data_IF_063332807925
#
_entry.id   IF_063332807925
#
_cell.length_a   1.000
_cell.length_b   1.000
_cell.length_c   1.000
_cell.angle_alpha   90.00
_cell.angle_beta   90.00
_cell.angle_gamma   90.00
#
_symmetry.space_group_name_H-M   'P 1'
#
loop_
_entity.id
_entity.type
_entity.pdbx_description
1 polymer ?
#
# COMPACT_ATOMS: atom_id res chain seq x y z
N UNK A 1 9.28 75.30 -37.41
CA UNK A 1 8.55 73.94 -37.61
C UNK A 1 9.33 73.12 -37.18
N UNK A 2 8.69 72.41 -36.24
CA UNK A 2 9.68 71.19 -35.98
C UNK A 2 9.11 69.88 -36.60
N UNK A 3 9.95 68.96 -37.00
CA UNK A 3 9.89 67.80 -37.45
C UNK A 3 9.55 66.60 -36.40
N UNK A 4 8.60 65.99 -36.04
CA UNK A 4 8.81 64.74 -34.98
C UNK A 4 8.80 63.75 -35.29
N UNK A 5 10.39 63.12 -35.27
CA UNK A 5 10.68 61.48 -35.37
C UNK A 5 9.64 60.96 -34.08
N UNK A 6 9.21 59.53 -34.35
CA UNK A 6 8.14 58.97 -33.51
C UNK A 6 9.20 57.67 -33.58
N UNK A 7 10.02 58.01 -32.38
CA UNK A 7 10.77 56.51 -31.61
C UNK A 7 10.22 55.24 -30.95
N UNK A 8 10.21 54.12 -31.46
CA UNK A 8 9.52 53.20 -31.02
C UNK A 8 10.07 52.80 -30.26
N UNK A 9 9.20 52.50 -28.63
CA UNK A 9 10.24 51.95 -27.56
C UNK A 9 9.76 50.16 -27.62
N UNK A 10 10.25 49.48 -27.89
CA UNK A 10 10.39 47.82 -27.42
C UNK A 10 10.95 47.66 -26.42
N UNK A 11 9.61 47.41 -25.11
CA UNK A 11 9.37 47.22 -24.12
C UNK A 11 9.85 45.26 -24.38
N UNK A 12 11.06 44.99 -23.56
CA UNK A 12 11.58 44.15 -23.23
C UNK A 12 10.95 43.59 -22.32
N UNK A 13 9.40 43.00 -22.44
CA UNK A 13 9.14 41.54 -21.46
C UNK A 13 10.30 40.67 -20.73
N UNK A 14 10.93 40.62 -19.65
CA UNK A 14 11.75 39.70 -19.05
C UNK A 14 10.06 39.19 -17.86
N UNK A 15 10.03 37.86 -18.43
CA UNK A 15 9.16 36.69 -17.65
C UNK A 15 9.76 36.32 -16.79
N UNK A 16 9.66 36.78 -15.66
CA UNK A 16 10.55 35.93 -14.59
C UNK A 16 9.86 34.95 -13.84
N UNK A 17 10.12 34.09 -14.62
CA UNK A 17 9.82 32.38 -13.89
C UNK A 17 9.97 32.26 -12.35
N UNK A 18 8.65 32.71 -11.67
CA UNK A 18 8.58 32.71 -10.17
C UNK A 18 8.40 30.67 -10.30
N UNK A 19 9.66 30.20 -9.56
CA UNK A 19 9.56 28.86 -9.57
C UNK A 19 8.30 28.42 -8.30
N UNK A 20 6.79 28.49 -8.64
CA UNK A 20 5.96 28.05 -8.12
C UNK A 20 6.42 26.83 -7.40
N UNK A 21 5.88 26.13 -6.23
CA UNK A 21 5.97 25.22 -5.78
C UNK A 21 5.91 24.14 -6.58
N UNK A 22 6.28 23.12 -6.76
CA UNK A 22 5.52 21.92 -7.76
C UNK A 22 4.01 21.08 -6.79
N UNK A 23 2.95 22.01 -7.32
CA UNK A 23 1.96 21.39 -6.44
C UNK A 23 1.44 19.99 -6.88
N UNK A 24 1.34 19.08 -5.81
CA UNK A 24 0.99 17.78 -6.21
C UNK A 24 0.26 17.30 -7.40
N UNK A 25 0.41 16.84 -9.15
CA UNK A 25 0.17 17.17 -9.77
C UNK A 25 -0.77 15.75 -10.54
N UNK A 26 -1.44 16.03 -11.37
CA UNK A 26 -2.38 15.41 -11.78
C UNK A 26 -1.26 14.08 -12.94
N UNK A 27 -0.49 15.04 -13.53
CA UNK A 27 0.51 14.38 -14.41
C UNK A 27 1.66 13.13 -13.16
N UNK A 28 1.70 13.55 -12.52
CA UNK A 28 2.95 12.99 -11.35
C UNK A 28 2.39 11.14 -11.12
N UNK A 29 1.24 11.66 -10.92
CA UNK A 29 0.08 10.29 -10.46
C UNK A 29 -0.18 9.37 -11.78
N UNK A 30 -0.34 9.89 -12.80
CA UNK A 30 -0.53 9.29 -13.54
C UNK A 30 0.82 8.40 -13.84
N UNK A 31 2.08 9.39 -14.38
CA UNK A 31 3.19 8.58 -14.73
C UNK A 31 3.95 7.38 -13.33
N UNK A 32 3.37 7.59 -12.38
CA UNK A 32 3.40 6.32 -11.23
C UNK A 32 2.44 5.33 -11.94
N UNK A 33 1.21 5.65 -11.97
CA UNK A 33 0.50 4.13 -12.04
C UNK A 33 1.17 3.33 -13.34
N UNK A 34 1.52 4.61 -14.46
CA UNK A 34 1.97 3.88 -15.47
C UNK A 34 3.16 3.11 -15.23
N UNK A 35 4.30 3.73 -14.71
CA UNK A 35 5.40 3.27 -14.00
C UNK A 35 5.42 2.01 -13.45
N UNK A 36 4.04 1.41 -12.45
CA UNK A 36 3.71 0.51 -11.65
C UNK A 36 3.39 -0.69 -12.70
N UNK A 37 2.78 -0.09 -13.97
CA UNK A 37 1.83 -0.97 -14.67
C UNK A 37 3.11 -2.14 -15.61
N UNK A 38 4.03 -1.28 -15.99
CA UNK A 38 5.28 -1.39 -16.66
C UNK A 38 6.03 -2.31 -16.04
N UNK A 39 6.35 -1.77 -14.72
CA UNK A 39 7.79 -2.37 -13.75
C UNK A 39 7.42 -3.68 -12.90
N UNK A 40 6.18 -3.00 -12.31
CA UNK A 40 5.71 -3.75 -10.95
C UNK A 40 4.61 -4.27 -10.60
N UNK A 41 4.32 -5.00 -12.05
CA UNK A 41 3.40 -5.81 -12.21
C UNK A 41 3.43 -7.25 -12.97
N UNK A 42 4.67 -7.73 -13.45
CA UNK A 42 4.93 -8.39 -14.38
C UNK A 42 4.13 -9.76 -14.45
N UNK A 43 3.54 -10.08 -12.85
CA UNK A 43 2.48 -11.54 -13.21
C UNK A 43 0.74 -11.19 -12.56
N UNK A 44 0.59 -9.62 -12.65
CA UNK A 44 -0.54 -9.06 -12.17
C UNK A 44 -0.21 -8.49 -10.47
N UNK A 45 0.56 -8.68 -9.47
CA UNK A 45 0.69 -8.75 -8.27
C UNK A 45 2.20 -7.89 -8.15
N UNK A 46 2.06 -6.77 -7.13
CA UNK A 46 3.15 -5.58 -7.08
C UNK A 46 4.48 -6.48 -6.65
N UNK A 47 5.72 -6.00 -7.53
CA UNK A 47 7.01 -7.02 -7.16
C UNK A 47 7.43 -5.55 -6.89
N UNK A 48 8.93 -5.54 -6.18
CA UNK A 48 9.71 -4.81 -7.08
C UNK A 48 11.08 -4.94 -7.84
N UNK A 49 11.21 -4.13 -8.98
CA UNK A 49 12.58 -4.35 -9.26
C UNK A 49 13.55 -3.82 -8.86
N UNK A 50 14.71 -4.90 -9.16
CA UNK A 50 16.36 -4.41 -8.93
C UNK A 50 16.87 -4.07 -10.08
N UNK A 51 17.82 -3.14 -10.06
CA UNK A 51 18.57 -2.70 -11.40
C UNK A 51 19.76 -3.30 -11.31
N UNK A 52 20.67 -2.91 -12.33
CA UNK A 52 22.06 -3.32 -12.61
C UNK A 52 22.96 -2.31 -11.31
N UNK A 53 22.17 -1.12 -11.33
CA UNK A 53 23.11 0.43 -10.53
C UNK A 53 22.19 0.93 -10.44
N UNK A 54 22.64 2.04 -9.71
CA UNK A 54 21.86 3.20 -9.29
C UNK A 54 21.48 3.91 -10.68
N UNK A 55 22.08 3.73 -11.36
CA UNK A 55 22.12 5.08 -12.59
C UNK A 55 21.49 4.13 -13.55
N UNK A 56 21.10 2.84 -13.49
CA UNK A 56 20.41 1.78 -14.91
C UNK A 56 19.05 1.97 -14.85
N UNK A 57 18.76 1.74 -16.27
CA UNK A 57 17.20 1.60 -16.43
C UNK A 57 17.13 0.39 -16.96
N UNK A 58 18.02 -0.82 -17.33
CA UNK A 58 17.66 -2.01 -17.04
C UNK A 58 17.36 -2.43 -15.79
N UNK A 59 16.39 -3.53 -15.77
CA UNK A 59 16.03 -4.07 -14.33
C UNK A 59 17.30 -5.55 -14.57
N UNK A 60 17.77 -5.82 -13.01
CA UNK A 60 18.75 -6.42 -13.01
C UNK A 60 18.33 -8.41 -12.37
N UNK A 61 16.90 -7.64 -11.81
CA UNK A 61 15.58 -9.06 -11.26
C UNK A 61 15.11 -8.49 -10.83
N UNK A 62 13.87 -9.20 -10.12
CA UNK A 62 13.31 -8.98 -8.78
C UNK A 62 13.62 -9.10 -7.22
N UNK A 63 12.59 -8.59 -6.88
CA UNK A 63 12.90 -8.96 -4.87
C UNK A 63 11.69 -8.12 -4.34
N UNK A 64 11.98 -8.65 -2.67
CA UNK A 64 10.91 -8.45 -1.77
C UNK A 64 9.47 -8.56 -2.53
N UNK A 65 9.46 -10.39 -2.57
CA UNK A 65 8.06 -11.04 -3.04
C UNK A 65 7.09 -11.00 -2.08
N UNK A 66 7.61 -10.99 -0.54
CA UNK A 66 6.86 -11.36 0.91
C UNK A 66 5.83 -10.51 1.02
N UNK A 67 5.40 -9.15 0.48
CA UNK A 67 4.84 -8.51 0.63
C UNK A 67 3.93 -7.77 -0.55
N UNK A 68 3.92 -8.65 -1.42
CA UNK A 68 3.38 -8.72 -2.83
C UNK A 68 1.87 -8.19 -3.01
N UNK A 69 1.07 -9.34 -2.31
CA UNK A 69 -0.38 -9.40 -1.81
C UNK A 69 -1.28 -7.93 -1.23
N UNK A 70 -0.24 -7.79 -0.06
CA UNK A 70 -0.61 -6.36 0.53
C UNK A 70 -0.74 -5.12 -0.35
N UNK A 71 0.45 -4.80 -1.30
CA UNK A 71 0.68 -3.88 -2.11
C UNK A 71 -0.15 -4.11 -2.98
N UNK A 72 -0.29 -5.00 -3.70
CA UNK A 72 -1.60 -5.24 -4.48
C UNK A 72 -3.08 -5.07 -4.23
N UNK A 73 -2.95 -5.25 -2.69
CA UNK A 73 -4.71 -4.12 -2.08
C UNK A 73 -4.78 -3.08 -1.86
N UNK A 74 -3.68 -2.44 -1.64
CA UNK A 74 -3.72 -1.18 -1.66
C UNK A 74 -3.60 0.03 -3.31
N UNK A 75 -2.83 -1.07 -3.91
CA UNK A 75 -2.93 -0.69 -5.30
C UNK A 75 -4.37 -0.43 -6.00
N UNK A 76 -4.95 -1.71 -5.94
CA UNK A 76 -6.33 -2.22 -6.37
C UNK A 76 -6.95 -0.63 -5.17
N UNK A 77 -7.37 -0.19 -4.22
CA UNK A 77 -7.59 0.80 -3.72
C UNK A 77 -7.28 2.49 -4.28
N UNK A 78 -6.11 2.14 -4.31
CA UNK A 78 -5.50 3.62 -5.84
C UNK A 78 -6.32 3.83 -6.70
N UNK A 79 -6.53 2.84 -7.86
CA UNK A 79 -7.25 3.01 -8.89
C UNK A 79 -8.77 2.79 -8.94
N UNK A 80 -8.76 1.98 -7.63
CA UNK A 80 -10.14 2.24 -7.70
C UNK A 80 -10.81 3.76 -7.14
N UNK A 81 -10.18 4.32 -6.01
CA UNK A 81 -10.67 5.98 -6.31
C UNK A 81 -10.15 6.66 -7.53
N UNK A 82 -8.99 6.40 -7.91
CA UNK A 82 -8.62 6.75 -9.38
C UNK A 82 -9.79 7.02 -10.06
N UNK A 83 -10.61 5.32 -10.67
CA UNK A 83 -11.52 5.10 -11.27
C UNK A 83 -12.71 5.99 -10.93
N UNK A 84 -13.11 6.22 -9.91
CA UNK A 84 -14.09 6.69 -9.08
C UNK A 84 -14.15 8.37 -9.23
N UNK A 85 -12.84 8.75 -9.22
CA UNK A 85 -12.62 10.15 -9.28
C UNK A 85 -12.48 10.60 -10.93
N UNK A 86 -12.27 10.28 -11.71
CA UNK A 86 -11.89 10.13 -13.13
C UNK A 86 -12.94 9.69 -14.26
N UNK A 87 -13.66 8.70 -14.02
CA UNK A 87 -14.21 7.62 -15.14
C UNK A 87 -13.05 6.81 -16.16
N UNK A 88 -11.69 7.30 -15.83
CA UNK A 88 -10.94 6.44 -16.57
C UNK A 88 -10.82 4.95 -17.33
N UNK A 89 -11.26 4.93 -18.58
CA UNK A 89 -11.15 3.34 -18.95
C UNK A 89 -10.19 2.83 -18.25
N UNK A 90 -8.37 3.48 -18.50
CA UNK A 90 -7.24 2.79 -18.40
C UNK A 90 -7.42 2.71 -16.50
N UNK A 91 -7.49 3.60 -15.26
CA UNK A 91 -7.90 3.31 -14.47
C UNK A 91 -8.59 1.54 -14.18
N UNK A 92 -10.15 1.35 -14.82
CA UNK A 92 -10.40 0.28 -15.06
C UNK A 92 -9.74 -0.91 -15.35
N UNK A 93 -9.12 -0.98 -15.90
CA UNK A 93 -8.24 -1.64 -17.09
C UNK A 93 -7.20 -2.13 -15.68
N UNK A 94 -6.35 -0.74 -15.12
CA UNK A 94 -5.62 -1.58 -13.88
C UNK A 94 -6.14 -1.97 -13.06
N UNK A 95 -7.67 -1.85 -12.47
CA UNK A 95 -8.45 -2.45 -11.71
C UNK A 95 -8.31 -3.90 -12.06
N UNK A 96 -9.08 -4.55 -12.92
CA UNK A 96 -9.03 -5.63 -13.84
C UNK A 96 -7.67 -6.54 -13.55
N UNK A 97 -6.32 -5.61 -13.46
CA UNK A 97 -4.71 -6.48 -13.72
C UNK A 97 -4.52 -6.42 -12.32
N UNK A 98 -4.78 -5.72 -11.21
CA UNK A 98 -4.80 -6.09 -9.80
C UNK A 98 -6.36 -7.07 -8.98
N UNK A 99 -7.20 -7.41 -9.49
CA UNK A 99 -7.83 -7.89 -9.04
C UNK A 99 -7.81 -9.57 -9.87
N UNK A 100 -6.93 -9.86 -10.90
CA UNK A 100 -6.58 -11.07 -11.83
C UNK A 100 -5.56 -11.40 -10.63
N UNK A 101 -4.51 -10.48 -10.55
CA UNK A 101 -3.48 -10.98 -9.69
C UNK A 101 -3.73 -11.36 -8.58
N UNK A 102 -4.87 -10.57 -7.81
CA UNK A 102 -5.37 -11.13 -6.31
C UNK A 102 -6.16 -12.64 -6.51
N UNK A 103 -6.82 -12.95 -7.66
CA UNK A 103 -7.24 -14.29 -7.93
C UNK A 103 -5.57 -15.20 -7.89
N UNK A 104 -5.35 -14.49 -8.89
CA UNK A 104 -4.16 -15.99 -8.80
C UNK A 104 -3.63 -16.43 -7.59
N UNK A 105 -3.47 -15.32 -6.76
CA UNK A 105 -2.99 -15.96 -5.96
C UNK A 105 -4.09 -16.67 -4.68
N UNK A 106 -4.99 -16.73 -5.38
CA UNK A 106 -5.63 -17.35 -4.54
C UNK A 106 -6.27 -18.76 -4.80
N UNK A 107 -6.03 -18.68 -6.21
CA UNK A 107 -6.16 -20.28 -7.12
C UNK A 107 -4.79 -20.75 -7.40
N UNK A 108 -3.73 -20.37 -7.39
CA UNK A 108 -2.58 -21.27 -7.07
C UNK A 108 -2.07 -21.68 -6.06
N UNK A 109 -2.70 -21.46 -4.77
CA UNK A 109 -3.01 -22.53 -4.01
C UNK A 109 -3.46 -23.88 -3.92
N UNK A 110 -4.66 -23.55 -4.17
CA UNK A 110 -5.49 -24.97 -4.64
C UNK A 110 -6.39 -25.57 -3.64
N UNK A 111 -6.52 -24.25 -2.59
CA UNK A 111 -6.73 -24.43 -1.06
C UNK A 111 -8.30 -23.11 -1.23
N UNK A 112 -7.61 -22.51 -1.75
CA UNK A 112 -8.18 -20.69 -1.27
C UNK A 112 -7.80 -20.49 -0.19
N UNK A 113 -6.36 -21.18 0.48
CA UNK A 113 -5.18 -19.85 1.00
C UNK A 113 -4.65 -18.75 -0.24
N UNK A 114 -4.11 -17.90 0.50
CA UNK A 114 -3.88 -16.53 0.14
C UNK A 114 -2.44 -17.17 0.07
N UNK A 115 -1.87 -16.70 -1.53
CA UNK A 115 -0.21 -16.84 -1.06
C UNK A 115 0.14 -15.02 -0.95
N UNK A 116 1.61 -15.04 -0.59
CA UNK A 116 2.09 -13.73 -0.70
C UNK A 116 2.60 -13.14 -2.07
N UNK A 117 2.82 -14.27 -2.63
CA UNK A 117 3.45 -13.81 -4.26
C UNK A 117 3.34 -14.98 -5.40
N UNK A 118 2.97 -14.94 -6.49
CA UNK A 118 3.41 -15.68 -7.51
C UNK A 118 4.25 -15.58 -8.61
N UNK A 119 4.97 -16.62 -8.98
CA UNK A 119 5.60 -16.05 -11.00
C UNK A 119 5.90 -17.33 -11.20
N UNK A 120 5.68 -17.50 -12.80
CA UNK A 120 6.46 -18.56 -13.43
C UNK A 120 8.05 -19.12 -12.84
N UNK A 121 7.85 -20.40 -12.84
CA UNK A 121 9.33 -20.82 -12.64
C UNK A 121 10.57 -20.46 -13.48
N UNK A 122 9.87 -20.51 -15.18
CA UNK A 122 10.82 -20.07 -16.04
C UNK A 122 11.24 -18.64 -16.01
N UNK A 123 10.08 -17.75 -15.80
CA UNK A 123 10.92 -16.29 -15.49
C UNK A 123 11.55 -15.92 -14.56
N UNK A 124 10.98 -16.26 -13.02
CA UNK A 124 12.17 -16.49 -11.92
C UNK A 124 13.69 -16.92 -12.67
N UNK A 125 13.59 -18.13 -13.31
CA UNK A 125 14.97 -19.02 -13.65
C UNK A 125 15.48 -17.98 -14.70
N UNK A 126 14.86 -17.35 -15.47
CA UNK A 126 15.56 -16.35 -16.77
C UNK A 126 16.61 -15.25 -16.59
N UNK A 127 16.64 -14.58 -15.26
CA UNK A 127 17.58 -14.01 -14.70
C UNK A 127 19.25 -14.43 -14.63
N UNK A 128 20.18 -13.67 -15.03
CA UNK A 128 21.41 -13.72 -14.85
C UNK A 128 22.18 -14.08 -13.83
N UNK A 129 23.11 -14.91 -13.69
CA UNK A 129 23.65 -14.79 -12.37
C UNK A 129 25.04 -13.45 -12.30
N UNK A 130 24.52 -12.63 -11.24
CA UNK A 130 25.21 -11.35 -10.83
C UNK A 130 26.49 -11.65 -10.14
N UNK A 131 27.69 -11.08 -10.60
CA UNK A 131 28.87 -11.32 -10.29
C UNK A 131 28.80 -9.30 -9.41
N UNK A 132 29.81 -9.70 -8.13
CA UNK A 132 29.89 -8.64 -7.46
C UNK A 132 31.25 -7.64 -8.74
N UNK A 133 30.58 -6.32 -8.77
CA UNK A 133 31.92 -6.09 -9.97
C UNK A 133 33.05 -5.97 -9.25
N UNK A 134 33.18 -5.50 -7.79
CA UNK A 134 34.11 -5.31 -7.07
C UNK A 134 35.00 -6.21 -6.59
N UNK A 135 34.18 -7.25 -6.25
CA UNK A 135 34.90 -8.93 -5.85
C UNK A 135 35.26 -9.79 -6.93
N UNK A 136 34.78 -9.63 -7.89
CA UNK A 136 34.62 -10.45 -9.01
C UNK A 136 33.92 -11.97 -8.03
N UNK A 137 33.16 -12.02 -7.31
CA UNK A 137 32.53 -13.03 -6.76
C UNK A 137 30.71 -13.44 -7.53
N UNK A 138 30.53 -13.83 -7.28
CA UNK A 138 29.28 -14.24 -7.52
C UNK A 138 28.20 -14.11 -6.60
N UNK A 139 27.89 -12.60 -6.95
CA UNK A 139 26.84 -12.07 -5.94
C UNK A 139 25.31 -12.18 -6.63
N UNK A 140 24.38 -13.18 -6.34
CA UNK A 140 23.26 -13.54 -7.17
C UNK A 140 23.19 -14.44 -7.29
N UNK A 141 21.54 -15.04 -6.88
CA UNK A 141 20.98 -16.48 -7.18
C UNK A 141 20.33 -15.49 -8.18
N UNK A 142 19.81 -16.55 -9.46
CA UNK A 142 18.99 -16.76 -10.55
C UNK A 142 17.62 -16.59 -10.18
N UNK A 143 17.60 -16.75 -8.88
CA UNK A 143 16.53 -17.15 -8.09
C UNK A 143 15.86 -15.96 -7.25
N UNK A 144 16.22 -14.62 -7.24
CA UNK A 144 16.14 -13.44 -6.43
C UNK A 144 14.76 -13.30 -5.53
N UNK A 145 13.73 -14.03 -5.72
CA UNK A 145 12.59 -13.26 -4.93
C UNK A 145 12.23 -15.24 -4.16
N UNK A 146 12.74 -16.03 -4.91
CA UNK A 146 12.36 -17.62 -4.06
C UNK A 146 14.02 -17.49 -2.86
N UNK A 147 15.05 -16.48 -3.54
CA UNK A 147 16.44 -16.87 -2.19
C UNK A 147 15.82 -15.69 -0.88
N UNK A 148 15.51 -14.85 -1.57
CA UNK A 148 15.11 -14.05 -0.66
C UNK A 148 13.97 -14.47 0.76
N UNK A 149 12.93 -14.69 0.07
CA UNK A 149 12.06 -15.64 0.45
C UNK A 149 11.69 -16.89 1.03
N UNK A 150 13.16 -17.63 0.89
CA UNK A 150 13.06 -19.33 1.47
C UNK A 150 12.32 -19.47 2.75
N UNK A 151 12.51 -18.72 3.64
CA UNK A 151 11.63 -18.44 5.23
C UNK A 151 10.26 -18.57 5.08
N UNK A 152 10.25 -18.27 4.07
CA UNK A 152 8.39 -17.92 3.89
C UNK A 152 7.56 -19.19 3.71
N UNK A 153 8.63 -20.39 3.03
CA UNK A 153 8.11 -21.34 2.14
C UNK A 153 7.96 -21.23 0.50
N UNK A 154 8.66 -22.17 -0.10
CA UNK A 154 8.26 -21.75 -1.59
C UNK A 154 7.99 -22.89 -1.83
N UNK A 155 7.15 -22.96 -2.63
CA UNK A 155 6.36 -23.90 -3.16
C UNK A 155 5.82 -23.94 -5.18
N UNK A 156 6.14 -25.18 -5.51
CA UNK A 156 5.82 -25.38 -6.92
C UNK A 156 4.25 -26.22 -7.42
N UNK A 157 4.03 -25.96 -7.73
CA UNK A 157 2.87 -26.16 -8.94
C UNK A 157 2.49 -25.88 -10.37
N UNK A 158 1.73 -26.71 -10.50
CA UNK A 158 1.41 -26.53 -12.27
C UNK A 158 0.05 -26.22 -12.21
N UNK A 159 -0.12 -24.88 -12.67
CA UNK A 159 -1.41 -23.69 -12.73
C UNK A 159 -1.40 -23.51 -14.23
N UNK A 160 -2.61 -23.85 -14.84
CA UNK A 160 -3.15 -23.45 -16.54
C UNK A 160 -2.00 -23.90 -16.97
N UNK A 161 -0.82 -24.78 -16.95
CA UNK A 161 -0.19 -25.79 -18.15
C UNK A 161 1.13 -25.16 -18.04
N UNK A 162 1.25 -24.16 -16.69
CA UNK A 162 2.80 -23.77 -16.60
C UNK A 162 3.13 -24.04 -15.01
N UNK A 163 4.39 -24.25 -15.06
CA UNK A 163 4.84 -24.27 -13.42
C UNK A 163 5.10 -22.32 -13.01
N UNK A 164 4.32 -22.70 -12.21
CA UNK A 164 4.66 -21.48 -10.64
C UNK A 164 5.47 -21.73 -9.48
N UNK A 165 5.81 -20.85 -9.44
CA UNK A 165 6.27 -20.48 -7.95
C UNK A 165 5.36 -19.95 -7.53
N UNK A 166 5.30 -19.92 -5.71
CA UNK A 166 4.10 -19.33 -4.84
C UNK A 166 4.81 -18.97 -3.78
N UNK A 167 4.66 -17.43 -2.87
CA UNK A 167 5.53 -17.91 -1.36
C UNK A 167 4.78 -18.19 -0.81
N UNK A 168 4.52 -18.93 0.64
CA UNK A 168 3.47 -19.19 1.73
C UNK A 168 4.07 -18.82 2.77
N UNK A 169 3.79 -19.38 3.66
CA UNK A 169 3.82 -18.78 5.22
C UNK A 169 3.44 -17.39 5.33
N UNK A 170 2.16 -16.78 4.77
CA UNK A 170 1.30 -16.12 4.32
C UNK A 170 0.83 -15.41 6.13
N UNK A 171 0.99 -14.37 6.43
CA UNK A 171 1.39 -13.35 7.21
C UNK A 171 -0.41 -12.57 7.20
N UNK A 172 -0.68 -12.21 8.66
CA UNK A 172 -2.15 -11.14 8.09
C UNK A 172 -2.10 -10.24 7.58
N UNK A 173 -1.13 -9.45 7.54
CA UNK A 173 -0.74 -7.58 6.76
C UNK A 173 -1.10 -8.36 5.38
N UNK A 174 -1.25 -9.41 4.76
CA UNK A 174 -1.62 -9.81 3.55
C UNK A 174 -2.94 -9.76 3.10
N UNK A 175 -3.26 -10.34 4.36
CA UNK A 175 -4.92 -10.49 3.93
C UNK A 175 -5.72 -9.16 4.25
N UNK A 176 -4.91 -8.48 5.29
CA UNK A 176 -5.67 -6.99 5.52
C UNK A 176 -5.54 -6.46 4.46
N UNK A 177 -4.38 -6.19 3.78
CA UNK A 177 -4.17 -5.44 2.65
C UNK A 177 -5.20 -6.07 1.35
N UNK A 178 -4.90 -6.71 1.02
CA UNK A 178 -6.04 -7.53 0.12
C UNK A 178 -7.59 -7.35 0.45
N UNK A 179 -8.25 -7.42 1.52
CA UNK A 179 -9.36 -7.29 2.12
C UNK A 179 -9.57 -5.74 2.69
N UNK A 180 -8.63 -4.76 2.29
CA UNK A 180 -8.96 -3.53 2.28
C UNK A 180 -9.12 -2.87 0.73
N UNK A 181 -8.07 -3.65 -0.36
CA UNK A 181 -8.23 -3.59 -1.68
C UNK A 181 -9.69 -3.73 -2.28
N UNK A 182 -10.59 -4.62 -1.84
CA UNK A 182 -11.50 -5.60 -2.16
C UNK A 182 -12.50 -4.63 -1.85
N UNK A 183 -12.27 -4.56 -0.15
CA UNK A 183 -13.29 -3.86 -0.17
C UNK A 183 -13.89 -2.50 -0.20
N UNK A 184 -12.81 -1.26 -0.69
CA UNK A 184 -12.76 -0.51 -1.13
C UNK A 184 -13.48 -0.35 -3.45
N UNK A 185 -12.57 -1.79 -3.85
CA UNK A 185 -13.09 -1.36 -5.19
C UNK A 185 -14.47 -1.84 -5.25
N UNK A 186 -15.03 -2.43 -4.11
CA UNK A 186 -16.79 -3.14 -4.58
C UNK A 186 -17.40 -1.81 -4.23
N UNK A 187 -17.15 -0.71 -3.73
CA UNK A 187 -17.49 0.49 -3.66
C UNK A 187 -17.99 1.35 -4.20
N UNK A 188 -16.36 1.18 -4.94
CA UNK A 188 -16.05 2.84 -5.80
C UNK A 188 -16.31 1.87 -7.29
N UNK A 189 -16.67 1.07 -7.62
CA UNK A 189 -16.60 0.82 -8.55
C UNK A 189 -18.04 -0.26 -9.11
N UNK A 190 -19.12 0.81 -9.98
CA UNK A 190 -20.44 0.39 -10.16
C UNK A 190 -20.15 -0.56 -11.55
N UNK A 191 -19.90 -1.55 -11.44
CA UNK A 191 -19.76 -2.72 -12.69
C UNK A 191 -20.21 -4.10 -11.93
N UNK A 192 -21.10 -4.91 -12.34
CA UNK A 192 -21.45 -5.74 -12.15
C UNK A 192 -20.45 -6.75 -11.91
N UNK A 193 -19.57 -7.22 -13.42
CA UNK A 193 -18.61 -8.01 -13.41
C UNK A 193 -17.94 -7.92 -12.31
N UNK A 194 -16.94 -6.65 -12.48
CA UNK A 194 -16.49 -6.24 -11.09
C UNK A 194 -16.80 -6.59 -9.49
N UNK A 195 -17.93 -6.35 -9.47
CA UNK A 195 -18.66 -6.58 -8.39
C UNK A 195 -18.51 -8.42 -7.68
N UNK A 196 -19.25 -8.86 -8.93
CA UNK A 196 -19.39 -10.61 -9.00
C UNK A 196 -17.34 -10.81 -9.02
N UNK A 197 -16.91 -10.51 -9.55
CA UNK A 197 -15.27 -10.88 -8.93
C UNK A 197 -15.04 -10.85 -8.17
N UNK A 198 -14.98 -9.72 -6.98
CA UNK A 198 -14.92 -9.50 -6.24
C UNK A 198 -15.64 -10.26 -5.03
N UNK A 199 -16.54 -10.29 -5.10
CA UNK A 199 -17.27 -10.95 -4.24
C UNK A 199 -17.12 -12.42 -4.73
N UNK A 200 -16.33 -12.57 -5.39
CA UNK A 200 -16.71 -14.77 -5.82
C UNK A 200 -14.63 -14.74 -4.59
N UNK A 201 -14.10 -13.33 -4.85
CA UNK A 201 -12.71 -13.95 -4.26
C UNK A 201 -12.29 -13.42 -2.44
N UNK A 202 -13.34 -12.56 -1.88
CA UNK A 202 -14.12 -12.16 -0.75
C UNK A 202 -14.97 -13.32 -0.24
N UNK A 203 -15.63 -13.93 -0.88
CA UNK A 203 -16.23 -15.21 -0.19
C UNK A 203 -15.41 -16.69 -0.15
N UNK A 204 -14.43 -16.84 -1.06
CA UNK A 204 -13.48 -17.76 -0.84
C UNK A 204 -12.28 -17.94 0.06
N UNK A 205 -11.56 -16.14 0.32
CA UNK A 205 -10.85 -15.99 1.44
C UNK A 205 -11.62 -16.19 2.63
N UNK A 206 -12.39 -15.52 2.96
CA UNK A 206 -13.71 -15.45 4.10
C UNK A 206 -14.15 -16.89 4.59
N UNK A 207 -14.59 -17.25 3.54
CA UNK A 207 -15.27 -19.14 3.90
C UNK A 207 -13.73 -19.64 4.50
N UNK A 208 -12.56 -19.61 4.04
CA UNK A 208 -11.14 -20.16 4.05
C UNK A 208 -10.85 -20.13 6.06
N UNK A 209 -10.74 -18.80 5.61
CA UNK A 209 -10.93 -18.34 7.23
C UNK A 209 -11.35 -19.04 8.06
N UNK A 210 -12.67 -18.75 8.04
CA UNK A 210 -14.01 -19.12 8.87
C UNK A 210 -14.12 -20.96 9.07
N UNK A 211 -13.73 -21.26 7.64
CA UNK A 211 -13.60 -22.91 8.41
C UNK A 211 -12.27 -23.20 8.97
N UNK A 212 -11.15 -22.59 9.05
CA UNK A 212 -9.95 -23.14 9.94
C UNK A 212 -9.99 -22.31 10.82
N UNK A 213 -11.22 -21.94 11.45
CA UNK A 213 -11.27 -21.01 12.63
C UNK A 213 -10.19 -20.04 13.05
N UNK A 214 -10.32 -19.34 12.13
CA UNK A 214 -9.62 -18.26 11.74
C UNK A 214 -7.79 -18.17 11.53
N UNK A 215 -6.87 -19.43 11.75
CA UNK A 215 -6.13 -19.73 11.19
C UNK A 215 -5.56 -19.90 9.80
N UNK A 216 -4.38 -19.51 9.86
CA UNK A 216 -3.89 -19.74 8.28
C UNK A 216 -3.17 -20.96 7.57
N UNK A 217 -3.59 -22.07 7.20
CA UNK A 217 -2.94 -23.17 7.17
C UNK A 217 -2.67 -22.99 6.30
N UNK A 218 -1.78 -23.54 6.18
CA UNK A 218 -0.44 -24.37 5.02
C UNK A 218 -0.95 -26.02 4.54
N UNK A 219 -0.49 -26.16 2.98
CA UNK A 219 -1.42 -27.08 2.57
C UNK A 219 -0.15 -28.14 3.14
N UNK A 220 1.12 -28.44 4.00
CA UNK A 220 1.28 -28.77 4.53
C UNK A 220 0.24 -29.44 6.09
N UNK A 221 -0.49 -28.83 6.51
CA UNK A 221 -1.12 -28.33 7.48
C UNK A 221 -0.86 -27.34 8.97
N UNK A 222 0.22 -27.25 8.48
CA UNK A 222 1.21 -26.32 9.41
C UNK A 222 0.39 -24.82 9.20
N UNK A 223 0.24 -24.47 10.72
CA UNK A 223 -0.49 -22.88 10.97
C UNK A 223 0.49 -21.74 10.65
N UNK A 224 0.73 -20.79 9.62
CA UNK A 224 1.25 -19.97 9.82
C UNK A 224 1.31 -18.83 10.94
N UNK A 225 -0.02 -18.22 10.67
CA UNK A 225 -0.37 -17.20 11.86
C UNK A 225 -1.46 -17.44 12.23
N UNK A 226 -2.39 -16.72 12.80
CA UNK A 226 -4.13 -16.94 13.22
C UNK A 226 -4.36 -15.67 13.19
N UNK A 227 -5.65 -14.90 13.31
CA UNK A 227 -6.24 -14.04 13.73
C UNK A 227 -7.10 -13.99 14.70
N UNK A 228 -6.47 -14.84 16.02
CA UNK A 228 -6.98 -15.00 17.01
C UNK A 228 -6.86 -13.37 18.31
N UNK A 229 -7.70 -12.85 19.03
CA UNK A 229 -7.81 -11.62 19.45
C UNK A 229 -7.29 -10.74 19.15
N UNK A 230 -7.39 -10.77 17.12
CA UNK A 230 -8.18 -9.50 16.27
C UNK A 230 -8.99 -9.26 16.00
N UNK A 231 -10.00 -9.11 16.91
CA UNK A 231 -11.07 -8.62 17.16
C UNK A 231 -11.51 -7.59 15.98
N UNK A 232 -10.55 -6.76 15.89
CA UNK A 232 -10.15 -5.62 14.47
C UNK A 232 -10.41 -5.96 13.02
N UNK A 233 -9.46 -7.08 12.86
CA UNK A 233 -9.00 -7.81 11.75
C UNK A 233 -10.27 -8.62 11.21
N UNK A 234 -11.06 -9.28 11.87
CA UNK A 234 -11.83 -10.46 12.24
C UNK A 234 -13.24 -9.77 11.78
N UNK A 235 -13.38 -8.77 12.35
CA UNK A 235 -14.99 -7.78 12.30
C UNK A 235 -14.45 -6.82 11.02
N UNK A 236 -13.46 -6.29 10.35
CA UNK A 236 -12.97 -5.86 9.87
C UNK A 236 -13.50 -6.88 7.91
N UNK A 237 -12.62 -7.98 8.27
CA UNK A 237 -12.85 -9.00 7.05
C UNK A 237 -14.47 -9.36 6.84
N UNK A 238 -14.93 -9.74 7.89
CA UNK A 238 -16.92 -10.34 7.75
C UNK A 238 -17.31 -8.66 7.31
N UNK A 239 -17.55 -7.62 7.77
CA UNK A 239 -17.72 -6.22 6.88
C UNK A 239 -17.16 -6.08 6.06
N UNK A 240 -16.56 -6.48 5.23
CA UNK A 240 -16.33 -6.99 3.67
C UNK A 240 -17.26 -7.64 2.78
N UNK A 241 -16.82 -8.63 3.73
CA UNK A 241 -18.13 -10.19 3.00
C UNK A 241 -19.38 -9.49 3.36
N UNK A 242 -19.98 -9.36 4.11
CA UNK A 242 -21.49 -8.63 4.40
C UNK A 242 -21.57 -7.63 3.29
N UNK A 243 -21.05 -7.12 3.19
CA UNK A 243 -21.44 -5.40 2.67
C UNK A 243 -21.07 -6.46 0.73
N UNK A 244 -20.58 -7.66 0.40
CA UNK A 244 -20.09 -7.99 -0.88
C UNK A 244 -21.11 -9.37 -1.42
N UNK A 245 -21.35 -9.82 0.17
CA UNK A 245 -22.45 -11.30 -0.23
C UNK A 245 -23.34 -11.32 0.98
N UNK A 246 -24.11 -10.22 1.38
CA UNK A 246 -24.75 -10.11 2.49
C UNK A 246 -25.41 -11.63 3.07
N UNK A 247 -25.78 -12.38 1.94
CA UNK A 247 -26.86 -13.44 1.91
C UNK A 247 -25.83 -14.62 2.92
N UNK A 248 -24.38 -14.54 2.59
CA UNK A 248 -23.56 -15.97 2.96
C UNK A 248 -23.10 -14.74 4.76
N UNK A 249 -22.89 -13.37 5.18
CA UNK A 249 -22.09 -13.02 5.65
C UNK A 249 -22.47 -12.31 6.70
N UNK A 250 -24.21 -12.15 6.55
CA UNK A 250 -24.66 -10.53 7.54
C UNK A 250 -25.08 -11.42 8.66
N UNK A 251 -25.33 -12.90 8.94
CA UNK A 251 -25.61 -13.23 10.32
C UNK A 251 -24.26 -13.87 11.00
N UNK A 252 -23.55 -14.03 10.23
CA UNK A 252 -21.86 -13.92 10.93
C UNK A 252 -21.52 -13.28 11.19
N UNK A 253 -21.92 -11.80 10.64
CA UNK A 253 -20.94 -10.20 10.87
C UNK A 253 -21.52 -10.12 12.15
N UNK A 254 -23.08 -10.30 12.18
CA UNK A 254 -23.68 -10.06 13.04
C UNK A 254 -23.89 -10.38 14.79
N UNK A 255 -23.31 -11.60 14.52
CA UNK A 255 -23.24 -12.91 15.65
C UNK A 255 -21.70 -12.47 16.22
N UNK A 256 -20.59 -12.55 15.15
CA UNK A 256 -19.13 -11.93 16.04
C UNK A 256 -19.34 -10.38 16.79
N UNK A 257 -20.08 -9.51 15.76
CA UNK A 257 -19.99 -7.81 16.51
C UNK A 257 -20.32 -7.61 17.40
N UNK A 258 -21.75 -8.56 17.70
CA UNK A 258 -23.07 -8.66 19.07
C UNK A 258 -21.33 -9.38 20.28
N UNK A 259 -20.13 -9.94 20.24
CA UNK A 259 -19.64 -10.53 20.52
C UNK A 259 -18.23 -9.41 20.99
N UNK A 260 -17.71 -9.13 20.03
CA UNK A 260 -16.40 -8.81 20.01
C UNK A 260 -15.91 -7.56 19.78
N UNK A 261 -16.89 -6.64 19.37
CA UNK A 261 -17.36 -5.01 19.41
C UNK A 261 -16.60 -4.32 20.43
N UNK A 262 -16.92 -4.68 21.50
CA UNK A 262 -16.02 -4.14 22.85
C UNK A 262 -14.83 -4.55 23.03
N UNK A 263 -14.19 -5.31 22.18
CA UNK A 263 -12.92 -5.86 22.14
C UNK A 263 -12.16 -5.21 21.05
N UNK A 264 -12.55 -4.42 20.27
CA UNK A 264 -11.56 -4.23 18.88
C UNK A 264 -10.43 -3.11 19.55
N UNK A 265 -10.96 -2.62 20.64
CA UNK A 265 -9.80 -1.44 21.10
C UNK A 265 -8.55 -1.92 21.86
N UNK A 266 -8.29 -3.50 22.22
CA UNK A 266 -7.78 -4.09 22.93
C UNK A 266 -6.28 -3.84 22.43
N UNK A 267 -6.12 -4.95 21.10
CA UNK A 267 -4.85 -4.63 20.36
C UNK A 267 -4.46 -3.49 19.96
N UNK A 268 -5.05 -2.88 19.47
CA UNK A 268 -4.50 -1.25 19.35
C UNK A 268 -4.08 -0.16 20.53
N UNK A 269 -4.73 -0.75 21.70
CA UNK A 269 -4.39 0.15 23.02
C UNK A 269 -2.99 -0.66 23.27
N UNK A 270 -2.69 -1.67 23.03
CA UNK A 270 -1.50 -2.36 23.34
C UNK A 270 -0.27 -1.61 22.48
N UNK A 271 -0.95 -1.52 21.09
CA UNK A 271 0.08 -1.25 20.15
C UNK A 271 0.77 0.14 20.08
N UNK A 272 -0.80 1.02 20.60
CA UNK A 272 -0.12 2.40 20.78
C UNK A 272 1.06 2.96 22.45
N UNK A 273 1.20 1.83 22.85
CA UNK A 273 1.86 2.13 23.67
C UNK A 273 3.80 1.92 23.20
N UNK A 274 4.03 1.61 22.30
CA UNK A 274 5.09 1.81 21.55
C UNK A 274 4.64 2.16 19.78
N UNK A 275 4.85 3.98 19.87
CA UNK A 275 4.90 4.41 18.55
C UNK A 275 5.60 4.15 17.52
N UNK A 276 6.89 3.63 17.94
CA UNK A 276 8.00 3.60 17.48
C UNK A 276 8.58 2.12 16.69
N UNK A 277 8.49 1.31 17.55
CA UNK A 277 8.83 0.20 16.96
C UNK A 277 7.51 -0.55 16.08
N UNK A 278 7.81 -1.35 15.58
CA UNK A 278 6.93 -2.45 14.31
C UNK A 278 5.68 -1.15 13.82
N UNK A 279 6.61 -0.13 13.48
CA UNK A 279 5.09 0.65 12.93
C UNK A 279 4.43 0.42 11.90
N UNK A 280 4.59 -0.07 11.02
CA UNK A 280 3.57 -1.40 9.89
C UNK A 280 2.54 -1.55 10.92
N UNK A 281 2.44 -1.81 12.46
CA UNK A 281 1.34 -2.02 12.76
C UNK A 281 0.10 -0.94 12.65
N UNK A 282 0.33 0.17 12.58
CA UNK A 282 -0.37 1.30 12.73
C UNK A 282 -0.99 1.33 11.02
N UNK A 283 -0.21 0.99 10.32
CA UNK A 283 -0.98 1.00 8.72
C UNK A 283 -2.21 -0.07 8.75
N UNK A 284 -1.60 -1.61 9.18
CA UNK A 284 -2.66 -2.89 9.25
C UNK A 284 -4.05 -2.04 10.12
N UNK A 285 -3.83 -1.19 11.38
CA UNK A 285 -4.74 -1.22 11.87
C UNK A 285 -5.68 0.15 11.50
N UNK A 286 -5.21 0.88 10.35
CA UNK A 286 -5.83 2.08 9.89
C UNK A 286 -6.74 1.22 9.08
N UNK A 287 -6.01 0.52 7.79
CA UNK A 287 -6.85 0.29 6.65
C UNK A 287 -7.82 -0.98 7.08
N UNK A 288 -7.72 -1.45 7.96
CA UNK A 288 -8.44 -2.76 8.96
C UNK A 288 -9.51 -1.76 9.48
N UNK A 289 -9.42 -0.79 10.38
CA UNK A 289 -10.30 0.10 11.02
C UNK A 289 -11.09 0.87 10.37
N UNK A 290 -10.65 1.11 8.95
CA UNK A 290 -11.45 1.97 7.96
C UNK A 290 -12.78 1.34 7.37
N UNK A 291 -12.43 -0.11 7.00
CA UNK A 291 -13.52 -0.63 6.03
C UNK A 291 -14.51 -1.52 7.37
N UNK A 292 -13.89 -1.21 8.40
CA UNK A 292 -14.83 -1.85 9.47
C UNK A 292 -15.94 -0.71 9.72
N UNK A 293 -15.33 0.14 10.26
CA UNK A 293 -15.97 1.78 10.50
C UNK A 293 -17.02 2.11 9.38
N UNK A 294 -16.64 2.44 8.21
CA UNK A 294 -17.11 2.95 6.98
C UNK A 294 -18.71 1.92 6.73
N UNK A 295 -18.25 0.53 6.83
CA UNK A 295 -19.62 0.16 6.52
C UNK A 295 -20.55 -0.20 7.71
N UNK A 296 -20.01 0.38 8.64
CA UNK A 296 -21.08 -0.26 10.00
C UNK A 296 -22.13 0.94 10.20
N UNK A 297 -23.33 0.39 9.71
CA UNK A 297 -24.93 1.27 9.76
C UNK A 297 -25.32 1.17 11.16
N UNK A 298 -24.60 0.76 11.99
CA UNK A 298 -25.13 0.63 13.66
C UNK A 298 -24.68 1.78 14.61
N UNK A 299 -25.09 2.87 14.69
CA UNK A 299 -24.10 3.97 15.37
C UNK A 299 -23.55 3.34 16.95
N UNK A 300 -24.41 2.72 17.46
CA UNK A 300 -23.48 1.48 18.68
C UNK A 300 -23.01 0.81 18.74
N UNK A 301 -22.47 -0.28 17.57
CA UNK A 301 -21.29 -0.94 17.21
C UNK A 301 -20.30 0.16 16.65
N UNK A 302 -20.39 1.22 15.55
CA UNK A 302 -19.71 1.96 14.78
C UNK A 302 -18.89 2.77 16.27
N UNK A 303 -19.59 2.79 17.19
CA UNK A 303 -18.97 3.72 18.22
C UNK A 303 -17.28 3.30 18.86
N UNK A 304 -18.02 2.15 18.93
CA UNK A 304 -16.50 1.24 19.43
C UNK A 304 -15.60 1.27 18.62
N UNK A 305 -15.71 0.70 17.29
CA UNK A 305 -14.53 0.58 16.44
C UNK A 305 -13.99 2.03 16.32
N UNK A 306 -15.01 3.19 16.01
CA UNK A 306 -14.68 4.71 16.12
C UNK A 306 -13.31 4.88 17.36
N UNK A 307 -13.82 4.66 18.47
CA UNK A 307 -13.39 4.91 19.84
C UNK A 307 -12.19 4.40 19.78
N UNK A 308 -11.79 3.00 19.48
CA UNK A 308 -10.55 2.47 18.60
C UNK A 308 -9.48 3.26 18.00
N UNK A 309 -10.25 3.47 16.43
CA UNK A 309 -10.04 4.46 15.90
C UNK A 309 -8.89 6.07 16.24
N UNK A 310 -10.01 6.27 17.14
CA UNK A 310 -9.87 7.97 17.70
C UNK A 310 -8.19 7.64 18.68
N UNK A 311 -8.32 6.25 19.44
CA UNK A 311 -6.87 5.94 20.22
C UNK A 311 -5.85 5.85 19.10
N UNK A 312 -6.20 5.22 18.02
CA UNK A 312 -4.98 5.26 17.07
C UNK A 312 -4.19 6.33 16.70
N UNK A 313 -5.60 7.47 16.29
CA UNK A 313 -5.65 8.29 15.51
C UNK A 313 -4.15 9.29 16.38
N UNK A 314 -4.96 9.92 17.40
CA UNK A 314 -4.47 10.43 18.75
C UNK A 314 -2.61 9.86 19.16
N UNK A 315 -2.31 9.02 18.45
CA UNK A 315 -0.84 8.45 18.44
C UNK A 315 -0.24 9.14 17.55
N UNK A 316 -0.70 9.11 15.87
CA UNK A 316 -0.33 9.09 14.61
C UNK A 316 -0.75 10.22 14.30
N UNK A 317 -1.56 11.75 14.69
CA UNK A 317 -1.55 12.71 14.19
C UNK A 317 -1.11 13.75 13.77
N UNK A 318 0.04 13.59 14.93
CA UNK A 318 1.46 14.42 14.39
C UNK A 318 2.56 13.86 13.71
N UNK A 319 2.46 12.78 12.92
CA UNK A 319 3.68 11.66 12.31
C UNK A 319 3.77 12.17 11.15
N UNK A 320 2.87 13.10 10.20
CA UNK A 320 3.26 13.69 9.60
C UNK A 320 2.81 12.39 8.11
N UNK A 321 1.44 11.88 8.03
CA UNK A 321 1.35 10.44 7.41
C UNK A 321 0.24 11.29 6.12
N UNK A 322 0.14 10.82 4.80
CA UNK A 322 -0.90 11.30 3.79
C UNK A 322 -1.96 10.58 3.48
N UNK A 323 -1.28 8.84 3.85
CA UNK A 323 -2.34 8.35 3.94
C UNK A 323 -3.42 7.73 4.95
N UNK A 324 -2.43 7.99 6.35
CA UNK A 324 -3.66 7.80 7.87
C UNK A 324 -4.40 9.36 7.70
N UNK A 325 -3.96 10.51 6.83
CA UNK A 325 -4.94 11.40 6.58
C UNK A 325 -6.33 11.62 5.91
N UNK A 326 -5.75 10.82 4.56
CA UNK A 326 -6.86 9.92 3.83
C UNK A 326 -7.84 9.31 4.12
N UNK A 327 -7.31 8.38 5.03
CA UNK A 327 -8.53 7.48 5.84
C UNK A 327 -9.11 8.25 6.68
N UNK A 328 -8.44 9.11 7.87
CA UNK A 328 -9.35 9.92 8.51
C UNK A 328 -10.44 10.97 7.77
N UNK A 329 -10.22 11.63 7.18
CA UNK A 329 -10.52 12.05 6.02
C UNK A 329 -11.87 11.62 5.17
N UNK A 330 -11.63 9.97 4.97
CA UNK A 330 -12.86 9.36 4.72
C UNK A 330 -13.91 8.72 5.90
N UNK A 331 -13.26 8.91 7.14
CA UNK A 331 -14.31 8.22 8.35
C UNK A 331 -15.16 9.46 9.08
N UNK A 332 -14.19 10.61 9.00
CA UNK A 332 -14.64 11.95 10.09
C UNK A 332 -15.32 13.19 9.22
N UNK A 333 -14.85 12.78 7.71
CA UNK A 333 -15.43 14.39 7.20
C UNK A 333 -14.17 15.07 7.08
N UNK A 334 -14.36 16.52 6.70
CA UNK A 334 -13.48 17.46 6.10
C UNK A 334 -13.15 17.76 7.40
N UNK A 335 -11.52 18.51 7.25
CA UNK A 335 -10.38 18.97 8.01
C UNK A 335 -9.69 20.06 7.49
N UNK A 336 -9.73 21.70 8.06
CA UNK A 336 -8.91 21.97 6.79
C UNK A 336 -7.26 22.47 6.91
N UNK A 337 -7.26 21.57 8.30
CA UNK A 337 -5.78 21.37 8.89
C UNK A 337 -5.03 20.16 8.22
N UNK A 338 -5.42 19.27 8.75
CA UNK A 338 -5.46 17.83 8.07
C UNK A 338 -5.14 17.65 6.26
N UNK A 339 -6.11 18.42 5.56
CA UNK A 339 -6.57 18.13 4.43
C UNK A 339 -5.71 19.32 3.75
N UNK A 340 -4.99 20.47 4.29
CA UNK A 340 -3.74 21.33 3.82
C UNK A 340 -2.63 20.48 4.35
N UNK A 341 -2.17 19.89 5.43
CA UNK A 341 -1.07 18.67 5.51
C UNK A 341 -1.33 17.36 4.54
N UNK A 342 -2.33 17.20 4.27
CA UNK A 342 -1.72 16.37 2.93
C UNK A 342 -1.49 16.81 1.79
N UNK A 343 -1.69 18.10 1.01
CA UNK A 343 -1.06 18.38 0.01
C UNK A 343 0.75 18.78 0.46
N UNK A 344 0.54 19.39 1.18
CA UNK A 344 2.45 19.61 1.72
C UNK A 344 2.83 17.78 1.60
N UNK A 345 2.44 17.30 2.13
CA UNK A 345 3.15 15.63 2.66
C UNK A 345 3.48 15.05 1.35
N UNK A 346 2.03 15.42 0.25
CA UNK A 346 2.28 14.41 -1.50
C UNK A 346 3.60 15.42 -1.76
N UNK A 347 3.59 16.96 -2.22
CA UNK A 347 4.44 17.53 -2.29
C UNK A 347 5.83 16.97 -2.30
N UNK A 348 5.79 17.27 -0.83
CA UNK A 348 7.56 16.57 -0.13
C UNK A 348 7.86 15.42 -0.33
N UNK A 349 6.27 14.67 -0.67
CA UNK A 349 6.73 12.95 -1.50
C UNK A 349 7.62 12.98 -2.92
N UNK A 350 7.05 14.09 -3.83
CA UNK A 350 7.36 14.06 -5.20
C UNK A 350 8.98 14.28 -5.23
N UNK A 351 9.45 15.16 -4.12
CA UNK A 351 10.99 15.59 -4.13
C UNK A 351 11.92 14.26 -3.93
N UNK A 352 11.33 13.36 -3.41
CA UNK A 352 11.97 11.99 -3.17
C UNK A 352 12.51 11.16 -4.16
N UNK A 353 13.80 10.32 -4.66
CA UNK A 353 13.78 9.73 -5.49
C UNK A 353 13.29 8.37 -5.55
N UNK A 354 12.84 7.86 -6.53
CA UNK A 354 12.02 6.35 -6.36
C UNK A 354 13.46 5.33 -6.17
N UNK A 355 14.53 5.52 -6.46
CA UNK A 355 15.03 4.36 -5.51
C UNK A 355 15.49 4.18 -4.12
N UNK A 356 15.51 3.33 -3.68
CA UNK A 356 15.73 2.81 -2.47
C UNK A 356 17.34 3.65 -1.62
N UNK A 357 18.00 4.31 -2.14
CA UNK A 357 19.43 4.97 -1.66
C UNK A 357 19.40 5.03 -0.15
N UNK A 358 20.50 5.27 0.32
CA UNK A 358 20.54 5.00 1.66
C UNK A 358 20.41 6.30 2.31
N UNK A 359 19.79 6.71 3.66
CA UNK A 359 20.17 7.95 4.52
C UNK A 359 20.31 7.40 5.18
N UNK A 360 20.99 8.38 6.35
CA UNK A 360 21.86 8.61 7.19
C UNK A 360 22.02 9.90 8.27
N UNK A 361 21.16 10.40 9.00
CA UNK A 361 20.91 11.53 9.55
C UNK A 361 21.28 11.65 11.02
N UNK A 362 21.83 10.38 11.46
CA UNK A 362 22.21 10.48 12.67
C UNK A 362 23.30 11.55 13.46
N UNK A 363 23.54 12.01 12.47
CA UNK A 363 24.87 13.41 12.63
C UNK A 363 24.48 14.62 12.34
N UNK A 364 23.47 14.92 12.10
CA UNK A 364 22.63 15.89 11.37
C UNK A 364 21.97 16.85 13.08
N UNK A 365 22.63 17.50 12.91
CA UNK A 365 22.28 18.71 13.76
C UNK A 365 20.55 19.19 13.92
N UNK A 366 20.10 19.44 13.24
CA UNK A 366 18.52 19.51 12.59
C UNK A 366 18.05 18.70 13.13
N UNK A 367 17.84 17.19 13.38
CA UNK A 367 17.59 15.80 13.98
C UNK A 367 17.92 15.68 15.38
N UNK A 368 17.59 16.10 16.64
CA UNK A 368 17.96 16.14 17.80
C UNK A 368 17.41 14.00 18.05
N UNK A 369 18.35 13.51 18.58
CA UNK A 369 17.75 12.03 19.19
C UNK A 369 17.53 11.84 20.48
N UNK A 370 16.57 10.76 19.95
CA UNK A 370 15.45 10.51 21.69
C UNK A 370 15.75 9.18 21.51
N UNK A 371 16.39 8.16 21.16
CA UNK A 371 17.08 6.91 21.77
C UNK A 371 17.54 6.06 20.12
N UNK A 372 18.04 5.18 20.23
CA UNK A 372 18.42 4.11 19.41
C UNK A 372 18.14 4.89 18.38
N UNK A 373 19.04 5.10 17.11
CA UNK A 373 18.84 5.57 15.49
C UNK A 373 17.09 6.54 15.22
N UNK A 374 16.43 6.96 16.32
CA UNK A 374 15.47 7.58 16.74
C UNK A 374 15.42 9.12 16.55
N UNK A 375 14.88 10.02 15.95
CA UNK A 375 14.66 11.56 16.00
C UNK A 375 13.93 11.43 17.18
N UNK A 376 13.88 13.18 17.78
CA UNK A 376 12.77 13.16 18.63
C UNK A 376 11.57 14.34 18.22
N UNK A 377 11.76 14.19 16.62
CA UNK A 377 10.62 14.79 16.03
C UNK A 377 10.41 14.34 14.64
N UNK A 378 9.04 13.75 14.25
CA UNK A 378 8.99 13.26 12.32
C UNK A 378 9.59 13.66 11.85
N UNK A 379 10.71 13.05 11.19
CA UNK A 379 11.37 13.64 10.06
C UNK A 379 10.56 14.56 8.76
N UNK A 380 11.02 15.34 8.00
CA UNK A 380 10.09 15.73 6.74
C UNK A 380 10.16 14.52 5.47
N UNK A 381 9.04 14.41 5.15
CA UNK A 381 8.79 13.72 4.33
C UNK A 381 9.82 13.00 3.05
N UNK A 382 10.49 14.46 2.56
CA UNK A 382 11.39 14.33 1.62
C UNK A 382 12.61 14.17 2.32
N UNK A 383 13.06 13.75 3.39
CA UNK A 383 14.34 13.35 3.85
C UNK A 383 13.88 11.85 4.43
N UNK A 384 12.68 11.40 4.78
CA UNK A 384 12.74 10.11 5.57
C UNK A 384 13.44 9.01 4.52
N UNK A 385 14.03 8.41 5.26
CA UNK A 385 13.97 6.56 4.96
C UNK A 385 13.15 6.35 3.79
N UNK A 386 14.17 5.50 3.27
CA UNK A 386 13.52 4.88 1.16
C UNK A 386 13.18 3.42 1.49
N UNK A 387 12.14 2.86 1.76
CA UNK A 387 11.26 1.42 1.71
C UNK A 387 10.66 1.48 0.96
N UNK A 388 9.66 0.58 0.76
CA UNK A 388 8.74 0.04 0.45
C UNK A 388 7.75 0.92 0.01
N UNK A 389 6.76 1.26 1.10
CA UNK A 389 5.62 1.55 1.42
C UNK A 389 5.72 2.48 2.53
N UNK A 390 6.08 4.41 2.18
CA UNK A 390 6.44 5.29 3.20
C UNK A 390 5.78 5.32 4.39
N UNK A 391 4.24 4.83 4.21
CA UNK A 391 3.34 5.37 5.18
C UNK A 391 3.70 4.07 6.44
N UNK A 392 3.91 3.41 6.26
CA UNK A 392 3.90 2.00 7.29
C UNK A 392 5.34 2.28 8.16
N UNK A 393 6.28 3.26 7.97
CA UNK A 393 7.66 3.07 8.70
C UNK A 393 7.56 4.03 9.41
N UNK A 394 8.53 4.10 10.56
CA UNK A 394 8.44 5.26 11.70
C UNK A 394 8.92 6.50 11.05
N UNK A 395 8.46 7.34 10.98
CA UNK A 395 8.70 9.00 10.47
C UNK A 395 10.03 9.26 11.35
N UNK A 396 10.10 9.01 12.62
CA UNK A 396 11.32 9.30 13.38
C UNK A 396 12.52 8.23 12.87
N UNK A 397 12.80 7.50 12.03
CA UNK A 397 14.06 6.70 11.53
C UNK A 397 15.14 7.14 11.18
N UNK A 398 15.77 7.23 11.46
CA UNK A 398 17.49 8.06 10.94
C UNK A 398 18.52 8.01 10.53
N UNK A 399 18.19 6.45 10.01
CA UNK A 399 19.04 5.39 9.05
C UNK A 399 18.40 4.24 8.35
N UNK A 400 19.03 3.91 7.08
CA UNK A 400 18.77 2.94 6.67
C UNK A 400 18.45 2.97 4.80
N UNK A 401 17.26 2.73 4.15
CA UNK A 401 17.64 2.17 2.64
C UNK A 401 18.86 1.17 2.62
N UNK A 402 19.02 1.05 0.93
CA UNK A 402 19.65 0.33 0.40
C UNK A 402 20.40 0.65 -0.33
N UNK A 403 21.16 0.21 -1.64
CA UNK A 403 22.11 0.30 -2.56
C UNK A 403 21.46 1.50 -3.57
N UNK A 404 20.58 2.18 -3.62
CA UNK A 404 19.79 2.55 -4.44
C UNK A 404 19.63 2.00 -6.10
N UNK A 405 19.71 1.02 -5.68
CA UNK A 405 19.15 -0.23 -7.11
C UNK A 405 17.86 -0.48 -6.61
N UNK A 406 16.67 -0.55 -6.05
CA UNK A 406 15.31 -1.03 -5.65
C UNK A 406 14.56 0.20 -5.91
N UNK A 407 13.71 -0.03 -6.66
CA UNK A 407 12.77 0.91 -6.83
C UNK A 407 11.28 0.59 -6.54
N UNK A 408 10.81 1.52 -5.87
CA UNK A 408 9.78 0.84 -5.07
C UNK A 408 8.39 1.67 -5.83
N UNK A 409 7.04 0.97 -5.84
CA UNK A 409 5.86 1.07 -6.56
C UNK A 409 5.75 2.84 -6.68
N UNK A 410 5.48 3.37 -5.76
CA UNK A 410 5.12 4.69 -5.74
C UNK A 410 3.43 4.64 -4.87
N UNK A 411 3.09 3.29 -4.60
CA UNK A 411 1.24 3.30 -3.92
C UNK A 411 1.12 4.21 -2.86
N UNK A 412 2.42 4.75 -2.12
CA UNK A 412 2.34 5.51 -1.20
C UNK A 412 2.38 6.84 -1.77
N UNK A 413 2.14 7.27 -2.73
CA UNK A 413 1.94 8.58 -3.25
C UNK A 413 0.46 8.28 -4.17
N UNK A 414 0.25 7.28 -4.87
CA UNK A 414 -0.92 7.28 -5.66
C UNK A 414 -2.26 6.86 -4.91
N UNK A 415 -2.28 5.82 -3.96
CA UNK A 415 -3.61 5.80 -3.02
C UNK A 415 -3.89 7.17 -2.16
N UNK A 416 -3.35 7.57 -1.36
CA UNK A 416 -3.44 9.05 -0.47
C UNK A 416 -4.14 10.18 -1.97
N UNK A 417 -3.04 10.05 -2.77
CA UNK A 417 -3.35 11.37 -3.81
C UNK A 417 -5.06 10.91 -4.03
N UNK A 418 -5.07 9.59 -4.55
CA UNK A 418 -6.32 9.33 -5.45
C UNK A 418 -7.84 9.76 -4.72
N UNK A 419 -7.57 9.50 -3.30
CA UNK A 419 -8.31 9.58 -1.99
C UNK A 419 -8.50 11.07 -1.96
N UNK A 420 -7.41 11.71 -1.95
CA UNK A 420 -7.62 13.30 -1.48
C UNK A 420 -8.09 13.91 -2.87
N UNK A 421 -8.18 13.44 -4.12
CA UNK A 421 -8.89 14.04 -5.77
C UNK A 421 -10.17 13.26 -4.78
N UNK A 422 -10.54 12.05 -4.90
CA UNK A 422 -12.27 12.18 -4.60
C UNK A 422 -13.16 13.03 -3.71
N UNK A 423 -12.31 12.38 -2.03
CA UNK A 423 -12.74 13.86 -1.39
C UNK A 423 -12.48 15.25 -1.29
N UNK A 424 -12.11 15.56 -2.45
CA UNK A 424 -11.81 17.39 -3.07
C UNK A 424 -11.04 17.92 -2.14
N UNK A 425 -9.96 17.49 -1.52
CA UNK A 425 -9.18 17.64 -0.82
C UNK A 425 -7.80 18.54 -1.91
N UNK A 426 -8.01 17.73 -3.09
CA UNK A 426 -7.18 18.26 -4.40
C UNK A 426 -8.32 18.57 -5.46
N UNK A 427 -8.02 19.86 -5.94
CA UNK A 427 -9.06 19.66 -6.94
C UNK A 427 -8.82 18.64 -8.52
N UNK A 428 -10.26 18.84 -8.93
CA UNK A 428 -9.85 17.86 -10.13
C UNK A 428 -9.21 19.43 -11.67
N UNK A 429 -8.50 18.35 -12.67
CA UNK A 429 -7.56 18.95 -13.29
C UNK A 429 -8.82 19.20 -14.18
#
# INVERSE_FOLDING_TARGET
MLRLARSALTILLLTLAVDLPTQAAPQDAHDISANIQRLHMPHGTIIDPMFKSEVSTEVYRYTRGADSAIWTGHYLAAEAFRYRATGSPQALGNVWRALRGIRSLIDVTGTNLLARCLMPVAWEDSFEEGVDPQTGIIKGNKRGIITEEAGHGVYIVAFGGTNYYWIGNTSRDQYSGVFFGLGVAYDMIDDASVRSFIRADVTRLLDFLLQHNWAVVMPSGAISTVFWHRSDQQLSFLQVGRRVNPTRFDSIYRSYRSKYAPSVAIPISTEVLDDHNSYFKFNLDTINLYNLIRLEDSSYYRWWYTSAYNLLRRTTDDHGNAHFNMIDRGLKGADSIRDAQTRSLLDEWLMRPRRDFWVDLRGDVRYPVCGEDRACSPIPVKERVRTDFLWQRSPFLLYGGGSGTIETAGIDYILPYWMARYYGVLSGA
#
